data_IF_561422296665
#
_entry.id   IF_561422296665
#
_cell.length_a   1.000
_cell.length_b   1.000
_cell.length_c   1.000
_cell.angle_alpha   90.00
_cell.angle_beta   90.00
_cell.angle_gamma   90.00
#
_symmetry.space_group_name_H-M   'P 1'
#
loop_
_entity.id
_entity.type
_entity.pdbx_description
1 polymer ?
#
# COMPACT_ATOMS: atom_id res chain seq x y z
N UNK A 1 12.36 11.29 15.79
CA UNK A 1 11.81 11.67 16.92
C UNK A 1 10.42 10.81 16.33
N UNK A 2 10.44 9.84 17.35
CA UNK A 2 9.11 8.47 16.95
C UNK A 2 7.66 9.43 16.88
N UNK A 3 7.27 8.69 16.13
CA UNK A 3 5.70 9.15 16.18
C UNK A 3 5.29 8.74 17.61
N UNK A 4 4.89 9.65 19.09
CA UNK A 4 4.14 9.04 19.77
C UNK A 4 3.77 8.01 19.96
N UNK A 5 4.18 6.82 20.57
CA UNK A 5 3.35 5.52 20.38
C UNK A 5 1.58 5.58 20.58
N UNK A 6 1.08 6.60 21.58
CA UNK A 6 0.08 7.23 21.90
C UNK A 6 -1.20 7.24 20.54
N UNK A 7 -0.38 7.67 19.50
CA UNK A 7 -1.22 7.80 18.30
C UNK A 7 -1.92 6.73 17.50
N UNK A 8 -0.91 5.90 17.60
CA UNK A 8 -1.51 4.25 17.03
C UNK A 8 -2.56 3.38 17.47
N UNK A 9 -1.75 3.82 19.12
CA UNK A 9 -2.96 2.98 19.61
C UNK A 9 -4.11 3.58 20.25
N UNK A 10 -4.13 4.63 19.89
CA UNK A 10 -5.52 5.55 20.40
C UNK A 10 -6.62 5.35 18.99
N UNK A 11 -5.79 5.32 17.57
CA UNK A 11 -6.66 4.81 16.52
C UNK A 11 -7.19 3.31 16.39
N UNK A 12 -6.20 2.01 17.15
CA UNK A 12 -6.58 1.24 17.61
C UNK A 12 -7.75 1.33 18.62
N UNK A 13 -8.28 1.81 19.33
CA UNK A 13 -9.12 1.91 20.13
C UNK A 13 -10.28 2.34 19.47
N UNK A 14 -10.92 3.82 18.73
CA UNK A 14 -11.80 4.36 17.76
C UNK A 14 -11.96 3.01 17.45
N UNK A 15 -10.93 2.29 16.70
CA UNK A 15 -11.41 1.42 15.41
C UNK A 15 -12.38 0.39 16.17
N UNK A 16 -12.01 -0.06 17.32
CA UNK A 16 -13.22 -1.10 18.21
C UNK A 16 -14.14 -0.61 19.09
N UNK A 17 -14.28 0.96 19.32
CA UNK A 17 -15.15 1.03 19.25
C UNK A 17 -16.05 1.63 18.06
N UNK A 18 -15.71 1.91 16.63
CA UNK A 18 -16.59 1.82 15.83
C UNK A 18 -17.45 0.37 15.65
N UNK A 19 -16.41 -0.35 15.44
CA UNK A 19 -16.96 -2.00 14.99
C UNK A 19 -18.26 -2.29 16.27
N UNK A 20 -18.40 -1.87 17.59
CA UNK A 20 -18.76 -2.23 18.88
C UNK A 20 -20.19 -0.95 18.26
N UNK A 21 -20.06 -0.21 17.70
CA UNK A 21 -21.44 0.64 17.20
C UNK A 21 -21.52 2.14 17.55
N UNK A 22 -20.45 2.18 17.95
CA UNK A 22 -20.27 3.91 18.76
C UNK A 22 -19.59 4.83 16.76
N UNK A 23 -20.65 5.39 16.95
CA UNK A 23 -20.54 6.65 15.32
C UNK A 23 -19.64 7.51 16.02
N UNK A 24 -19.29 8.23 17.12
CA UNK A 24 -18.85 9.31 17.51
C UNK A 24 -17.05 8.60 17.08
N UNK A 25 -17.15 7.79 17.79
CA UNK A 25 -15.40 7.49 17.21
C UNK A 25 -15.41 7.27 16.55
N UNK A 26 -15.89 7.26 15.03
CA UNK A 26 -15.39 7.53 13.51
C UNK A 26 -15.56 8.80 13.42
N UNK A 27 -16.37 9.70 13.95
CA UNK A 27 -16.51 11.47 13.81
C UNK A 27 -14.93 11.34 14.02
N UNK A 28 -14.16 11.10 15.39
CA UNK A 28 -12.51 11.28 16.10
C UNK A 28 -11.62 10.91 14.49
N UNK A 29 -11.79 9.54 14.39
CA UNK A 29 -11.06 9.44 12.84
C UNK A 29 -11.12 10.17 12.00
N UNK A 30 -12.25 10.97 11.33
CA UNK A 30 -12.67 11.07 10.04
C UNK A 30 -11.33 12.56 10.74
N UNK A 31 -12.19 13.44 11.58
CA UNK A 31 -11.39 14.57 11.58
C UNK A 31 -9.55 14.49 11.96
N UNK A 32 -9.32 13.56 12.57
CA UNK A 32 -7.74 13.30 12.80
C UNK A 32 -6.95 12.88 11.44
N UNK A 33 -7.49 12.23 10.40
CA UNK A 33 -7.27 12.11 9.22
C UNK A 33 -7.62 12.41 8.05
N UNK A 34 -8.86 13.30 7.85
CA UNK A 34 -9.07 14.06 6.83
C UNK A 34 -8.34 15.02 6.04
N UNK A 35 -7.16 15.73 6.93
CA UNK A 35 -6.17 16.20 5.99
C UNK A 35 -5.61 15.62 5.49
N UNK A 36 -4.85 14.92 6.00
CA UNK A 36 -3.92 13.39 5.20
C UNK A 36 -4.38 12.71 4.04
N UNK A 37 -5.66 12.61 4.14
CA UNK A 37 -6.66 11.85 3.07
C UNK A 37 -7.06 12.73 2.15
N UNK A 38 -7.07 14.28 2.25
CA UNK A 38 -7.02 15.54 1.56
C UNK A 38 -5.91 16.01 0.75
N UNK A 39 -4.82 15.79 1.16
CA UNK A 39 -3.54 15.65 0.36
C UNK A 39 -2.90 14.75 -0.04
N UNK A 40 -3.84 13.51 0.42
CA UNK A 40 -3.34 12.45 -0.69
C UNK A 40 -4.25 12.32 -2.08
N UNK A 41 -5.62 12.95 -1.96
CA UNK A 41 -6.79 12.90 -2.68
C UNK A 41 -5.98 14.45 -4.27
N UNK A 42 -5.31 15.35 -3.39
CA UNK A 42 -4.98 16.25 -4.36
C UNK A 42 -3.33 15.51 -5.42
N UNK A 43 -2.91 14.65 -4.95
CA UNK A 43 -1.91 14.15 -5.59
C UNK A 43 -2.83 13.08 -6.64
N UNK A 44 -3.57 12.80 -6.46
CA UNK A 44 -4.74 11.61 -7.28
C UNK A 44 -5.64 12.31 -8.67
N UNK A 45 -6.24 13.64 -8.71
CA UNK A 45 -6.88 14.44 -9.16
C UNK A 45 -6.51 15.38 -9.66
N UNK A 46 -6.82 16.00 -10.52
CA UNK A 46 -6.35 17.48 -10.73
C UNK A 46 -7.45 18.50 -10.35
N UNK A 47 -8.57 18.34 -10.16
CA UNK A 47 -9.47 19.00 -9.53
C UNK A 47 -10.06 18.73 -7.96
N UNK A 48 -9.82 20.50 -7.80
CA UNK A 48 -10.25 20.03 -5.82
C UNK A 48 -11.29 19.82 -5.66
N UNK A 49 -12.62 19.60 -6.04
CA UNK A 49 -13.91 19.12 -5.78
C UNK A 49 -14.08 17.85 -5.97
N UNK A 50 -13.32 17.34 -7.23
CA UNK A 50 -13.16 15.98 -7.34
C UNK A 50 -12.90 15.79 -6.04
N UNK A 51 -11.32 16.22 -5.40
CA UNK A 51 -10.37 15.19 -4.36
C UNK A 51 -11.27 15.19 -3.27
N UNK A 52 -12.34 16.42 -2.71
CA UNK A 52 -13.37 16.07 -1.51
C UNK A 52 -14.12 15.47 -1.76
N UNK A 53 -14.48 14.87 -3.11
CA UNK A 53 -15.82 14.33 -3.56
C UNK A 53 -15.26 12.83 -2.86
N UNK A 54 -13.59 12.48 -3.53
CA UNK A 54 -12.96 11.03 -3.45
C UNK A 54 -12.78 11.08 -1.85
N UNK A 55 -12.28 12.02 -1.33
CA UNK A 55 -12.45 11.37 0.17
C UNK A 55 -13.61 11.27 0.47
N UNK A 56 -14.64 12.16 0.76
CA UNK A 56 -15.84 11.65 0.83
C UNK A 56 -16.59 10.37 1.37
N UNK A 57 -16.34 9.98 -0.26
CA UNK A 57 -16.56 8.43 -1.06
C UNK A 57 -15.70 7.39 0.44
N UNK A 58 -14.64 7.72 -0.02
CA UNK A 58 -13.62 7.07 1.01
C UNK A 58 -14.00 6.54 2.21
N UNK A 59 -14.29 7.27 2.95
CA UNK A 59 -14.39 7.54 4.64
C UNK A 59 -15.42 6.94 4.83
N UNK A 60 -16.77 6.82 3.74
CA UNK A 60 -18.24 6.39 3.49
C UNK A 60 -17.94 4.66 3.45
N UNK A 61 -17.46 4.46 2.58
CA UNK A 61 -16.62 3.15 2.39
C UNK A 61 -16.21 2.15 3.59
N UNK A 62 -14.78 3.18 4.30
CA UNK A 62 -14.40 2.59 5.40
C UNK A 62 -15.50 2.37 6.06
N UNK A 63 -16.39 3.61 6.77
CA UNK A 63 -17.05 3.32 7.95
C UNK A 63 -17.57 1.98 7.63
N UNK A 64 -18.71 1.86 6.24
CA UNK A 64 -19.36 1.14 6.13
C UNK A 64 -18.87 -0.76 6.19
N UNK A 65 -17.58 -0.63 5.77
CA UNK A 65 -16.48 -1.55 6.10
C UNK A 65 -16.79 -1.82 8.05
N UNK A 66 -15.82 -1.40 8.17
CA UNK A 66 -15.90 -0.94 9.77
C UNK A 66 -17.14 -1.13 10.57
N UNK A 67 -18.28 -1.14 10.25
CA UNK A 67 -19.54 -1.66 10.35
C UNK A 67 -19.93 -2.61 10.23
N UNK A 68 -19.57 -3.24 9.24
CA UNK A 68 -19.92 -4.31 8.68
C UNK A 68 -18.71 -5.67 9.63
N UNK A 69 -18.04 -5.16 10.59
CA UNK A 69 -17.05 -6.13 11.33
C UNK A 69 -15.66 -6.46 10.25
N UNK A 70 -15.79 -5.98 9.71
CA UNK A 70 -14.41 -6.21 8.83
C UNK A 70 -13.43 -4.69 8.76
N UNK A 71 -12.80 -4.41 7.92
CA UNK A 71 -11.17 -3.72 7.82
C UNK A 71 -10.07 -4.00 8.87
N UNK A 72 -9.64 -2.81 9.03
CA UNK A 72 -8.08 -2.57 9.42
C UNK A 72 -8.54 -2.89 10.93
N UNK A 73 -7.38 -3.53 11.64
CA UNK A 73 -7.62 -3.74 13.61
C UNK A 73 -6.63 -2.48 13.81
N UNK A 74 -5.80 -2.17 13.24
CA UNK A 74 -4.65 -1.30 13.63
C UNK A 74 -4.15 -0.62 11.96
N UNK A 75 -3.12 0.35 11.80
CA UNK A 75 -2.89 1.26 10.58
C UNK A 75 -4.13 2.01 10.25
N UNK A 76 -5.29 2.34 10.17
CA UNK A 76 -6.29 3.00 10.17
C UNK A 76 -5.96 3.64 8.55
N UNK A 77 -4.53 4.86 8.95
CA UNK A 77 -4.08 5.64 7.96
C UNK A 77 -3.94 4.84 6.43
N UNK A 78 -2.94 4.04 6.98
CA UNK A 78 -2.67 3.15 5.93
C UNK A 78 -3.62 2.48 5.09
N UNK A 79 -4.52 2.11 5.53
CA UNK A 79 -6.22 1.49 5.55
C UNK A 79 -6.77 2.60 3.99
N UNK A 80 -6.96 3.61 4.83
CA UNK A 80 -7.92 4.91 4.29
C UNK A 80 -6.90 4.84 3.09
N UNK A 81 -5.71 5.15 2.79
CA UNK A 81 -5.16 6.08 1.93
C UNK A 81 -4.86 4.72 0.94
N UNK A 82 -4.72 3.48 1.31
CA UNK A 82 -5.18 2.23 0.07
C UNK A 82 -6.42 2.60 -0.67
N UNK A 83 -7.59 2.44 0.47
CA UNK A 83 -8.94 2.79 -0.03
C UNK A 83 -9.12 4.12 -0.69
N UNK A 84 -8.59 4.88 -0.81
CA UNK A 84 -8.65 6.35 -0.90
C UNK A 84 -8.15 6.51 -3.17
N UNK A 85 -7.23 5.49 -3.09
CA UNK A 85 -6.45 5.37 -4.54
C UNK A 85 -7.16 4.51 -4.99
N UNK A 86 -7.80 3.26 -4.47
CA UNK A 86 -8.73 2.33 -4.87
C UNK A 86 -10.19 3.06 -5.93
N UNK A 87 -11.03 4.00 -4.51
CA UNK A 87 -12.04 4.68 -5.28
C UNK A 87 -11.55 5.53 -6.79
N UNK A 88 -10.27 6.02 -6.11
CA UNK A 88 -10.18 6.95 -7.39
C UNK A 88 -10.00 6.21 -8.58
N UNK A 89 -9.40 4.89 -8.82
CA UNK A 89 -8.74 4.11 -9.58
C UNK A 89 -10.07 3.55 -10.59
N UNK A 90 -11.16 3.07 -9.55
CA UNK A 90 -12.57 2.94 -9.71
C UNK A 90 -13.38 3.74 -10.48
N UNK A 91 -13.16 5.14 -10.30
CA UNK A 91 -13.79 6.32 -10.60
C UNK A 91 -13.40 6.31 -11.90
N UNK A 92 -12.11 6.85 -12.59
CA UNK A 92 -11.31 6.65 -13.71
C UNK A 92 -11.65 5.50 -14.88
N UNK A 93 -11.78 4.97 -14.00
CA UNK A 93 -12.37 3.36 -14.79
C UNK A 93 -13.89 3.16 -15.42
N UNK A 94 -14.87 3.67 -14.30
CA UNK A 94 -16.27 4.12 -14.47
C UNK A 94 -16.39 4.87 -15.66
N UNK A 95 -15.52 5.98 -15.56
CA UNK A 95 -16.24 7.34 -16.03
C UNK A 95 -15.35 6.75 -17.80
N UNK A 96 -14.17 5.67 -17.78
CA UNK A 96 -13.97 5.41 -19.69
C UNK A 96 -14.83 4.13 -19.88
N UNK A 97 -15.71 3.36 -18.84
CA UNK A 97 -16.63 2.81 -19.27
C UNK A 97 -18.00 3.51 -19.36
N UNK A 98 -18.14 4.46 -19.28
CA UNK A 98 -19.40 5.24 -19.50
C UNK A 98 -19.31 5.81 -21.05
N UNK A 99 -18.49 5.95 -21.48
CA UNK A 99 -18.08 6.33 -22.92
C UNK A 99 -18.26 5.04 -23.82
N UNK A 100 -17.97 4.01 -22.66
CA UNK A 100 -18.17 2.24 -24.01
C UNK A 100 -19.68 1.22 -23.14
N UNK A 101 -20.58 1.77 -23.03
CA UNK A 101 -22.32 0.56 -22.39
C UNK A 101 -22.47 0.56 -21.84
N UNK A 102 -23.68 0.34 -21.65
CA UNK A 102 -24.98 0.51 -20.39
C UNK A 102 -24.66 -1.51 -20.58
N UNK A 103 -24.60 -1.79 -19.20
CA UNK A 103 -25.05 -3.25 -18.89
C UNK A 103 -24.66 -2.97 -17.24
N UNK A 104 -25.56 -2.85 -16.54
CA UNK A 104 -25.97 -3.38 -14.99
C UNK A 104 -26.26 -4.41 -14.48
N UNK A 105 -25.35 -5.64 -14.45
CA UNK A 105 -25.96 -6.91 -13.94
C UNK A 105 -24.59 -7.25 -12.84
N UNK A 106 -24.68 -7.25 -11.55
CA UNK A 106 -24.52 -8.81 -10.83
C UNK A 106 -23.51 -7.97 -9.80
N UNK A 107 -24.59 -7.98 -8.36
CA UNK A 107 -24.16 -8.07 -6.91
C UNK A 107 -24.38 -9.42 -6.48
N UNK A 108 -23.74 -10.22 -6.61
CA UNK A 108 -23.76 -11.38 -5.41
C UNK A 108 -23.65 -11.43 -4.09
N UNK A 109 -24.93 -11.30 -3.25
CA UNK A 109 -24.62 -11.69 -1.64
C UNK A 109 -23.89 -12.75 -1.19
N UNK A 110 -22.84 -12.99 -0.49
CA UNK A 110 -22.42 -14.51 0.36
C UNK A 110 -21.41 -14.91 0.35
N UNK A 111 -20.19 -14.11 0.09
CA UNK A 111 -18.98 -15.06 1.01
C UNK A 111 -18.07 -13.35 1.57
N UNK A 112 -17.23 -13.75 2.91
CA UNK A 112 -16.59 -13.26 3.31
C UNK A 112 -15.55 -11.88 2.31
N UNK A 113 -16.42 -10.55 2.64
CA UNK A 113 -15.86 -9.88 1.51
C UNK A 113 -14.35 -9.62 1.60
N UNK A 114 -13.76 -10.19 0.96
CA UNK A 114 -12.05 -9.63 0.55
C UNK A 114 -12.57 -8.69 0.04
N UNK A 115 -12.76 -7.49 -0.04
CA UNK A 115 -12.64 -6.23 -0.77
C UNK A 115 -11.95 -6.73 -2.30
N UNK A 116 -12.47 -7.05 -3.89
CA UNK A 116 -11.86 -7.52 -4.79
C UNK A 116 -10.78 -6.54 -5.21
N UNK A 117 -11.02 -5.29 -5.36
CA UNK A 117 -10.54 -4.12 -5.41
C UNK A 117 -9.50 -3.78 -4.82
N UNK A 118 -9.35 -3.67 -3.23
CA UNK A 118 -7.81 -3.65 -2.34
C UNK A 118 -7.34 -5.12 -2.65
N UNK A 119 -7.76 -5.88 -3.15
CA UNK A 119 -6.62 -6.85 -3.67
C UNK A 119 -6.00 -6.82 -4.79
N UNK A 120 -7.01 -6.57 -6.00
CA UNK A 120 -6.78 -5.91 -7.02
C UNK A 120 -5.71 -4.67 -7.53
N UNK A 121 -5.56 -4.10 -6.79
CA UNK A 121 -4.92 -2.60 -6.47
C UNK A 121 -3.62 -3.30 -6.03
N UNK A 122 -3.43 -3.88 -4.80
CA UNK A 122 -1.98 -4.38 -4.03
C UNK A 122 -1.55 -5.73 -5.39
N UNK A 123 -2.15 -6.46 -6.01
CA UNK A 123 -1.69 -6.90 -6.79
C UNK A 123 -0.88 -5.88 -8.08
N UNK A 124 -2.14 -4.83 -8.29
CA UNK A 124 -1.80 -4.31 -9.18
C UNK A 124 -0.34 -2.85 -8.84
N UNK A 125 -0.24 -2.92 -7.59
CA UNK A 125 1.22 -2.59 -7.07
C UNK A 125 2.54 -3.47 -7.35
N UNK A 126 2.08 -4.96 -6.63
CA UNK A 126 3.59 -5.71 -6.89
C UNK A 126 3.57 -5.81 -8.71
N UNK A 127 2.66 -6.02 -9.10
CA UNK A 127 3.13 -6.02 -10.96
C UNK A 127 3.68 -5.02 -10.86
N UNK A 128 3.25 -3.87 -11.14
CA UNK A 128 4.05 -2.90 -11.18
C UNK A 128 5.91 -2.83 -10.42
N UNK A 129 5.67 -2.62 -9.39
CA UNK A 129 6.92 -3.06 -8.65
C UNK A 129 7.97 -4.14 -9.18
N UNK A 130 7.18 -5.20 -9.64
CA UNK A 130 7.86 -6.25 -10.65
C UNK A 130 8.37 -6.12 -12.15
N UNK A 131 7.69 -5.36 -12.08
CA UNK A 131 8.26 -4.09 -13.72
C UNK A 131 9.03 -3.31 -14.00
N UNK A 132 8.93 -3.11 -12.94
CA UNK A 132 10.33 -1.89 -12.39
C UNK A 132 11.79 -2.49 -12.28
N UNK A 133 11.86 -3.97 -12.23
CA UNK A 133 12.72 -4.49 -11.81
C UNK A 133 13.55 -4.68 -13.31
N UNK A 134 15.25 -4.19 -12.99
CA UNK A 134 16.08 -4.94 -13.96
C UNK A 134 15.72 -6.35 -14.43
N UNK A 135 15.39 -6.41 -14.98
CA UNK A 135 15.46 -7.72 -16.50
C UNK A 135 16.22 -8.70 -15.56
N UNK A 136 17.26 -9.04 -15.42
CA UNK A 136 17.81 -9.72 -14.69
C UNK A 136 17.67 -10.28 -13.22
N UNK A 137 16.71 -9.13 -12.77
CA UNK A 137 16.45 -9.81 -11.29
C UNK A 137 14.98 -9.82 -11.11
N UNK A 138 13.94 -9.74 -12.18
CA UNK A 138 12.58 -10.09 -12.70
C UNK A 138 12.68 -11.43 -13.01
N UNK A 139 13.68 -12.00 -14.03
CA UNK A 139 14.12 -13.56 -14.13
C UNK A 139 14.43 -14.11 -12.91
N UNK A 140 15.66 -14.29 -12.32
CA UNK A 140 15.59 -14.74 -10.70
C UNK A 140 14.86 -14.79 -10.37
N UNK A 141 13.50 -13.59 -10.04
CA UNK A 141 12.92 -14.36 -9.19
C UNK A 141 11.09 -14.36 -9.79
N UNK A 142 11.37 -15.17 -10.90
CA UNK A 142 10.24 -15.62 -11.49
C UNK A 142 10.95 -17.20 -11.64
N UNK A 143 11.55 -17.54 -11.94
CA UNK A 143 12.23 -18.66 -12.13
C UNK A 143 12.47 -19.44 -10.37
N UNK A 144 12.61 -18.77 -9.61
CA UNK A 144 12.56 -19.09 -7.83
C UNK A 144 11.13 -19.10 -7.35
N UNK A 145 10.41 -17.88 -7.17
CA UNK A 145 9.16 -17.82 -6.65
C UNK A 145 8.16 -17.98 -6.97
N UNK A 146 8.11 -18.33 -8.80
CA UNK A 146 6.59 -18.42 -9.38
C UNK A 146 6.82 -19.99 -10.03
N UNK A 147 8.25 -20.31 -10.89
CA UNK A 147 8.37 -21.39 -11.39
C UNK A 147 8.84 -22.39 -10.10
N UNK A 148 8.86 -22.09 -8.81
CA UNK A 148 9.86 -22.79 -7.68
C UNK A 148 11.07 -23.47 -7.96
N UNK A 149 11.80 -23.03 -8.91
CA UNK A 149 13.32 -23.59 -8.93
C UNK A 149 14.19 -23.53 -7.92
N UNK A 150 14.78 -24.21 -7.42
CA UNK A 150 15.87 -23.97 -6.68
C UNK A 150 17.41 -23.38 -7.42
N UNK A 151 18.32 -22.69 -6.58
CA UNK A 151 18.71 -21.85 -7.01
C UNK A 151 20.22 -22.64 -8.16
N UNK A 152 20.29 -24.16 -7.74
CA UNK A 152 21.05 -25.05 -8.57
C UNK A 152 20.72 -25.52 -9.89
N UNK A 153 19.10 -25.18 -10.01
CA UNK A 153 18.70 -25.48 -11.35
C UNK A 153 18.52 -24.21 -12.24
N UNK A 154 18.67 -22.89 -11.77
CA UNK A 154 18.83 -21.88 -12.30
C UNK A 154 19.77 -21.50 -12.59
N UNK A 155 21.26 -21.52 -11.92
CA UNK A 155 22.47 -21.38 -11.87
C UNK A 155 22.87 -21.53 -13.48
N UNK A 156 22.79 -22.81 -14.39
CA UNK A 156 23.18 -22.89 -15.73
C UNK A 156 22.64 -22.45 -16.68
N UNK A 157 21.36 -21.89 -15.99
CA UNK A 157 20.26 -20.58 -17.25
C UNK A 157 21.18 -19.57 -16.91
N UNK A 158 21.73 -19.39 -16.16
CA UNK A 158 21.94 -17.58 -15.92
C UNK A 158 23.26 -17.33 -15.98
N UNK A 159 24.14 -18.85 -16.34
CA UNK A 159 25.54 -18.57 -16.47
C UNK A 159 26.46 -18.45 -15.13
N UNK A 160 25.85 -18.57 -13.74
CA UNK A 160 26.38 -18.71 -12.25
C UNK A 160 26.37 -19.58 -11.33
N UNK A 161 26.99 -19.52 -10.43
CA UNK A 161 27.00 -20.41 -9.23
C UNK A 161 25.76 -20.17 -8.73
N UNK A 162 25.20 -21.60 -7.90
CA UNK A 162 24.17 -21.70 -7.42
C UNK A 162 24.08 -20.13 -5.97
N UNK A 163 25.33 -20.29 -5.51
CA UNK A 163 25.12 -19.00 -4.29
C UNK A 163 25.38 -18.07 -4.80
N UNK A 164 25.77 -17.82 -5.75
CA UNK A 164 25.37 -16.43 -6.88
C UNK A 164 24.09 -15.95 -7.25
N UNK A 165 23.35 -16.89 -7.78
CA UNK A 165 21.65 -17.27 -7.94
C UNK A 165 21.06 -16.72 -6.77
N UNK A 166 21.14 -17.29 -5.24
CA UNK A 166 20.60 -16.93 -4.15
C UNK A 166 20.70 -15.82 -3.97
N UNK A 167 21.85 -15.15 -3.52
CA UNK A 167 22.74 -13.52 -3.45
C UNK A 167 21.82 -12.75 -4.58
N UNK A 168 21.72 -13.36 -5.72
CA UNK A 168 20.75 -12.03 -6.78
C UNK A 168 19.56 -12.50 -6.35
N UNK A 169 18.75 -13.66 -5.99
CA UNK A 169 17.32 -13.44 -5.81
C UNK A 169 17.22 -13.02 -4.35
N UNK A 170 18.09 -13.13 -3.62
CA UNK A 170 17.96 -12.24 -2.58
C UNK A 170 17.75 -10.35 -2.55
N UNK A 171 19.20 -9.96 -3.26
CA UNK A 171 18.77 -8.51 -3.42
C UNK A 171 17.56 -8.28 -4.52
N UNK A 172 17.13 -9.54 -6.15
CA UNK A 172 15.85 -9.10 -6.18
C UNK A 172 14.76 -8.47 -4.97
N UNK A 173 14.49 -9.85 -4.40
CA UNK A 173 13.26 -9.79 -3.29
C UNK A 173 13.69 -7.80 -2.52
N UNK A 174 14.68 -8.22 -2.09
CA UNK A 174 14.62 -6.74 -1.49
C UNK A 174 14.48 -5.55 -2.59
N UNK A 175 15.19 -5.35 -3.60
CA UNK A 175 14.45 -4.74 -4.56
C UNK A 175 12.95 -4.39 -4.95
N UNK A 176 12.37 -5.51 -4.76
CA UNK A 176 10.79 -5.80 -5.28
C UNK A 176 10.19 -4.97 -4.34
N UNK A 177 10.54 -5.31 -2.68
CA UNK A 177 10.30 -4.73 -1.48
C UNK A 177 10.01 -3.35 -1.38
N UNK A 178 11.29 -2.77 -1.85
CA UNK A 178 11.95 -1.11 -1.77
C UNK A 178 10.46 -1.18 -2.58
N UNK A 179 10.59 -1.08 -4.38
CA UNK A 179 9.61 -0.66 -5.31
C UNK A 179 8.31 -1.28 -4.97
N UNK A 180 7.36 -1.86 -4.45
CA UNK A 180 6.22 -2.11 -4.01
C UNK A 180 6.14 -0.59 -2.61
N UNK A 181 6.82 -0.88 -1.87
CA UNK A 181 6.72 0.73 -0.88
C UNK A 181 6.38 1.85 -1.59
N UNK A 182 7.42 1.94 -2.11
CA UNK A 182 7.65 3.24 -3.47
C UNK A 182 6.29 3.51 -4.11
N UNK A 183 5.49 2.29 -4.32
CA UNK A 183 4.00 2.45 -5.13
C UNK A 183 2.98 3.08 -3.88
N UNK A 184 3.40 3.08 -2.75
CA UNK A 184 2.15 3.66 -1.76
C UNK A 184 2.80 5.17 -1.35
N UNK A 185 3.78 5.67 -2.10
CA UNK A 185 4.12 6.99 -2.06
C UNK A 185 3.09 7.72 -2.25
N UNK A 186 2.66 9.06 -1.95
CA UNK A 186 1.99 9.54 -2.43
C UNK A 186 2.55 10.83 -3.30
N UNK A 187 2.43 10.86 -4.61
CA UNK A 187 3.24 12.31 -5.41
C UNK A 187 2.85 13.68 -4.43
N UNK A 188 4.58 14.27 -4.56
CA UNK A 188 4.53 15.28 -3.78
C UNK A 188 4.83 16.50 -4.39
N UNK A 189 4.18 17.93 -3.86
CA UNK A 189 4.64 18.66 -4.21
C UNK A 189 4.92 19.91 -3.38
N UNK A 190 6.29 20.57 -2.79
CA UNK A 190 6.67 20.91 -3.87
C UNK A 190 7.70 20.25 -3.98
N UNK A 191 9.00 19.94 -5.01
CA UNK A 191 10.05 19.79 -5.67
C UNK A 191 11.01 18.79 -4.97
N UNK A 192 11.55 19.81 -3.56
CA UNK A 192 11.73 18.81 -2.12
C UNK A 192 11.72 18.08 -1.56
N UNK A 193 10.01 17.85 -1.52
CA UNK A 193 8.82 16.76 -0.76
C UNK A 193 9.19 15.47 -1.99
N UNK A 194 8.77 15.74 -3.44
CA UNK A 194 8.76 14.94 -4.42
C UNK A 194 10.33 14.14 -4.35
N UNK A 195 11.53 15.25 -4.13
CA UNK A 195 12.83 14.54 -3.85
C UNK A 195 12.84 13.35 -2.61
N UNK A 196 12.14 13.93 -1.48
CA UNK A 196 12.29 13.10 -0.27
C UNK A 196 11.66 11.65 -0.38
N UNK A 197 10.12 12.32 -1.30
CA UNK A 197 9.16 10.86 -1.30
C UNK A 197 9.54 10.03 -2.31
N UNK A 198 10.33 10.09 -3.11
CA UNK A 198 11.19 8.70 -4.17
C UNK A 198 12.17 8.55 -3.48
N UNK A 199 12.46 8.69 -2.19
CA UNK A 199 13.45 7.80 -1.43
C UNK A 199 12.57 6.87 -0.22
N UNK A 200 11.63 7.81 -0.09
CA UNK A 200 10.95 6.89 1.49
C UNK A 200 11.25 5.49 1.45
N UNK A 201 10.83 4.63 0.09
CA UNK A 201 10.85 3.03 0.63
C UNK A 201 12.09 2.45 0.78
N UNK A 202 13.10 3.23 -0.01
CA UNK A 202 14.95 3.21 0.69
C UNK A 202 15.31 3.28 1.65
N UNK A 203 14.58 4.65 2.43
CA UNK A 203 14.73 4.37 3.75
C UNK A 203 14.28 3.95 4.62
N UNK A 204 13.19 3.06 4.74
CA UNK A 204 12.71 2.48 5.16
C UNK A 204 12.84 0.54 5.29
N UNK A 205 13.93 0.47 4.11
CA UNK A 205 14.45 -0.24 3.79
C UNK A 205 16.32 -0.76 4.27
N UNK A 206 16.52 0.94 4.61
CA UNK A 206 18.25 1.13 5.20
C UNK A 206 18.71 0.90 3.74
N UNK A 207 18.06 0.96 2.75
CA UNK A 207 19.08 1.07 1.23
C UNK A 207 18.79 2.60 0.59
N UNK A 208 19.11 3.33 1.25
CA UNK A 208 20.00 4.66 0.82
C UNK A 208 21.49 4.92 1.23
N UNK A 209 21.65 5.64 -0.06
CA UNK A 209 22.69 6.07 -0.29
C UNK A 209 23.46 6.96 1.26
N UNK A 210 24.69 7.17 2.09
CA UNK A 210 24.74 7.89 3.08
C UNK A 210 24.05 9.16 2.93
N UNK A 211 24.78 9.83 1.85
CA UNK A 211 24.15 11.04 1.42
C UNK A 211 22.52 11.42 1.32
N UNK A 212 22.32 10.71 1.13
CA UNK A 212 21.18 10.84 0.37
C UNK A 212 20.00 10.43 1.60
N UNK A 213 20.23 10.28 2.53
CA UNK A 213 20.16 9.31 4.11
C UNK A 213 20.07 10.86 4.58
N UNK A 214 21.17 11.31 4.96
CA UNK A 214 21.59 12.29 5.61
C UNK A 214 20.51 13.77 5.42
N UNK A 215 20.60 13.74 4.10
CA UNK A 215 19.52 14.80 3.36
C UNK A 215 18.31 14.70 3.49
N UNK A 216 17.64 13.48 3.68
CA UNK A 216 16.03 13.16 3.28
C UNK A 216 15.48 13.55 4.92
N UNK A 217 16.60 13.02 5.91
CA UNK A 217 16.52 13.01 7.71
C UNK A 217 16.71 14.50 7.76
N UNK A 218 17.38 15.70 7.21
CA UNK A 218 17.43 16.97 6.97
C UNK A 218 15.71 17.13 6.89
N UNK A 219 15.54 16.66 5.83
CA UNK A 219 13.85 17.66 5.13
C UNK A 219 13.11 16.97 5.66
N UNK A 220 12.93 15.82 6.54
CA UNK A 220 12.33 15.11 7.81
C UNK A 220 12.17 15.98 8.73
N UNK A 221 13.38 16.59 9.12
CA UNK A 221 13.50 17.27 10.16
C UNK A 221 12.20 18.32 11.07
N UNK A 222 12.04 19.20 9.62
CA UNK A 222 10.74 20.25 9.51
C UNK A 222 9.68 19.87 8.23
N UNK A 223 9.81 19.29 7.39
CA UNK A 223 8.63 18.79 6.83
C UNK A 223 7.73 17.84 7.34
N UNK A 224 6.49 18.06 7.69
CA UNK A 224 5.55 17.22 8.21
C UNK A 224 4.61 16.31 7.63
N UNK A 225 4.34 16.87 6.40
CA UNK A 225 4.29 15.97 5.60
C UNK A 225 4.78 14.65 4.96
N UNK A 226 5.94 14.86 5.14
CA UNK A 226 6.58 13.59 4.40
C UNK A 226 7.27 12.94 5.80
N UNK A 227 7.50 13.40 6.96
CA UNK A 227 7.53 12.35 8.28
C UNK A 227 6.03 11.62 8.35
N UNK A 228 4.60 12.68 7.52
CA UNK A 228 3.77 11.69 8.11
C UNK A 228 3.43 10.71 6.51
N UNK A 229 4.12 10.85 5.30
CA UNK A 229 4.38 9.64 4.32
C UNK A 229 5.31 8.59 5.03
N UNK A 230 6.17 8.99 5.65
CA UNK A 230 7.08 8.05 6.23
C UNK A 230 6.45 7.15 7.09
N UNK A 231 5.63 7.44 8.23
CA UNK A 231 4.96 6.67 8.85
C UNK A 231 4.46 5.46 8.35
N UNK A 232 3.19 6.18 7.30
CA UNK A 232 2.40 5.13 6.16
C UNK A 232 3.01 4.31 5.91
N UNK A 233 4.52 4.68 5.31
CA UNK A 233 5.64 3.74 4.28
C UNK A 233 5.83 2.71 5.09
N UNK A 234 6.42 2.84 6.56
CA UNK A 234 6.74 2.26 7.32
C UNK A 234 5.67 1.11 8.24
N UNK A 235 4.79 1.68 8.60
CA UNK A 235 4.12 0.67 8.90
C UNK A 235 3.31 -0.50 7.76
N UNK A 236 2.83 -0.48 6.62
CA UNK A 236 3.01 -1.19 5.06
C UNK A 236 4.19 -2.42 5.43
N UNK A 237 5.67 -1.64 5.76
CA UNK A 237 6.71 -2.54 5.90
C UNK A 237 7.05 -3.51 6.69
N UNK A 238 6.25 -3.12 8.30
CA UNK A 238 6.28 -3.77 9.18
C UNK A 238 5.24 -4.94 9.21
N UNK A 239 4.18 -4.88 7.89
CA UNK A 239 3.21 -5.67 7.74
C UNK A 239 1.96 -5.52 8.46
N UNK A 240 1.67 -4.17 9.35
CA UNK A 240 0.50 -4.45 9.64
C UNK A 240 -0.44 -3.95 8.96
N UNK A 241 0.11 -3.80 7.85
CA UNK A 241 -1.18 -3.63 6.37
C UNK A 241 -1.11 -5.19 6.23
N UNK A 242 -1.47 -5.76 6.56
CA UNK A 242 -2.07 -7.53 5.77
C UNK A 242 -2.84 -7.90 5.04
N UNK A 243 -2.72 -7.43 3.84
CA UNK A 243 -3.44 -8.25 2.74
C UNK A 243 -3.74 -9.72 3.14
N UNK A 244 -4.82 -10.37 3.24
CA UNK A 244 -5.09 -12.12 3.82
C UNK A 244 -4.08 -12.68 3.26
N UNK A 245 -3.43 -13.58 4.09
CA UNK A 245 -2.37 -14.66 3.67
C UNK A 245 -3.50 -15.27 3.28
N UNK A 246 -3.36 -16.12 2.42
CA UNK A 246 -4.42 -17.60 2.11
C UNK A 246 -3.46 -18.60 2.71
N UNK A 247 -4.67 -19.14 3.55
CA UNK A 247 -4.58 -20.42 4.52
C UNK A 247 -4.12 -21.48 3.11
N UNK A 248 -3.09 -21.48 3.11
CA UNK A 248 -3.09 -22.73 2.05
C UNK A 248 -4.25 -23.89 2.98
N UNK A 249 -4.95 -24.65 1.85
CA UNK A 249 -5.91 -25.35 2.49
C UNK A 249 -4.88 -26.63 2.23
N UNK A 250 -4.57 -27.37 3.68
CA UNK A 250 -3.98 -28.52 3.68
C UNK A 250 -5.95 -29.18 3.53
N UNK A 251 -5.25 -29.91 2.76
CA UNK A 251 -6.24 -31.03 1.95
C UNK A 251 -6.71 -31.38 3.31
N UNK A 252 -7.95 -32.69 2.93
CA UNK A 252 -8.44 -33.23 4.40
C UNK A 252 -7.55 -34.45 4.85
N UNK A 253 -7.63 -35.26 5.52
CA UNK A 253 -6.74 -36.09 6.01
C UNK A 253 -7.23 -37.37 5.27
N UNK A 254 -7.24 -38.23 5.36
CA UNK A 254 -7.48 -39.74 4.59
C UNK A 254 -7.84 -40.32 6.05
#
# INVERSE_FOLDING_TARGET
MAIPAGEADADTELLAAVRAGDTAAYGVLYERHRSAARAVAYGLVSDHADADDLVAETFAKVFATLRAGRGPLVAFRAYLNTTLRHVCYHRARRDRRLEFTDDLTRYDEGEPFLDPALDKLERTFAAQAFRALPDRWRDVLWRTEVEGASPAEVAPQLGLTPNAVAVLAHRAREGLRRLYLQQHVAVADPPECRWAGDRLGGHVRGRLAPRDAVRLETHLSWCDDCRARLAEVTEINQGHYRPYRQRNHAGPPS
#
